data_IF_753288789238
#
_entry.id   IF_753288789238
#
_cell.length_a   1.000
_cell.length_b   1.000
_cell.length_c   1.000
_cell.angle_alpha   90.00
_cell.angle_beta   90.00
_cell.angle_gamma   90.00
#
_symmetry.space_group_name_H-M   'P 1'
#
loop_
_entity.id
_entity.type
_entity.pdbx_description
1 polymer ?
#
# COMPACT_ATOMS: atom_id res chain seq x y z
N UNK A 1 -6.39 51.94 48.63
CA UNK A 1 -7.00 52.86 47.35
C UNK A 1 -5.95 52.67 46.68
N UNK A 2 -5.43 51.49 45.86
CA UNK A 2 -5.97 50.93 44.79
C UNK A 2 -4.91 49.66 44.47
N UNK A 3 -5.27 48.07 44.97
CA UNK A 3 -5.81 47.62 43.79
C UNK A 3 -5.07 47.38 42.16
N UNK A 4 -5.07 46.20 42.38
CA UNK A 4 -4.63 45.42 41.14
C UNK A 4 -3.32 45.20 40.24
N UNK A 5 -2.84 44.75 39.74
CA UNK A 5 -2.83 43.31 39.80
C UNK A 5 -1.57 42.27 39.04
N UNK A 6 -1.33 41.24 39.56
CA UNK A 6 -0.51 40.33 38.97
C UNK A 6 -0.94 39.75 37.65
N UNK A 7 0.02 39.48 36.65
CA UNK A 7 -0.41 39.33 35.48
C UNK A 7 -0.23 37.73 35.16
N UNK A 8 -1.09 36.86 34.92
CA UNK A 8 -1.28 35.25 35.23
C UNK A 8 -0.47 35.35 33.73
N UNK A 9 -0.21 34.24 33.41
CA UNK A 9 0.04 33.58 32.17
C UNK A 9 0.70 33.69 31.19
N UNK A 10 1.70 33.64 30.27
CA UNK A 10 2.36 33.33 29.09
C UNK A 10 2.38 31.72 29.28
N UNK A 11 0.97 31.06 29.06
CA UNK A 11 0.54 29.84 28.95
C UNK A 11 0.85 29.78 27.28
N UNK A 12 1.35 30.25 26.67
CA UNK A 12 1.90 29.13 25.56
C UNK A 12 0.67 28.16 25.52
N UNK A 13 0.33 28.13 24.65
CA UNK A 13 -0.66 27.01 23.82
C UNK A 13 0.66 26.16 23.48
N UNK A 14 0.74 24.65 24.49
CA UNK A 14 1.09 23.64 23.89
C UNK A 14 0.51 23.37 22.56
N UNK A 15 0.39 24.01 21.89
CA UNK A 15 -0.28 23.18 20.51
C UNK A 15 0.48 21.58 20.51
N UNK A 16 0.17 20.66 20.70
CA UNK A 16 0.01 19.52 20.21
C UNK A 16 -0.03 19.41 18.82
N UNK A 17 1.24 19.87 17.81
CA UNK A 17 1.78 19.97 16.73
C UNK A 17 1.87 18.17 16.62
N UNK A 18 0.85 17.72 16.03
CA UNK A 18 1.04 15.82 15.51
C UNK A 18 2.00 16.48 14.40
N UNK A 19 3.09 15.92 14.90
CA UNK A 19 4.34 16.04 13.79
C UNK A 19 3.46 15.35 12.26
N UNK A 20 3.06 16.31 11.57
CA UNK A 20 2.48 15.65 10.18
C UNK A 20 3.80 15.26 9.49
N UNK A 21 3.78 14.25 10.26
CA UNK A 21 4.68 13.33 8.55
C UNK A 21 4.52 13.69 7.38
N UNK A 22 5.91 13.74 6.62
CA UNK A 22 5.80 13.88 5.02
C UNK A 22 5.04 12.53 4.57
N UNK A 23 4.14 12.64 3.43
CA UNK A 23 3.54 11.66 3.20
C UNK A 23 4.10 10.72 2.29
N UNK A 24 6.08 11.14 2.22
CA UNK A 24 6.45 10.42 1.35
C UNK A 24 7.85 9.44 2.53
N UNK A 25 7.65 9.82 3.33
CA UNK A 25 8.16 9.42 4.87
C UNK A 25 7.70 7.97 5.85
N UNK A 26 7.77 7.11 5.86
CA UNK A 26 7.10 6.33 6.64
C UNK A 26 6.04 6.70 8.26
N UNK A 27 5.36 7.06 8.22
CA UNK A 27 4.59 7.36 9.48
C UNK A 27 4.83 6.68 11.01
N UNK A 28 4.25 6.88 12.17
CA UNK A 28 4.46 6.54 13.32
C UNK A 28 4.27 5.27 13.62
N UNK A 29 3.51 4.07 12.90
CA UNK A 29 2.87 3.28 12.77
C UNK A 29 4.41 2.40 12.60
N UNK A 30 4.84 1.66 13.70
CA UNK A 30 4.94 0.05 13.06
C UNK A 30 4.11 -1.18 12.15
N UNK A 31 5.05 -1.94 10.89
CA UNK A 31 3.96 -2.28 10.29
C UNK A 31 4.29 -3.81 9.98
N UNK A 32 3.31 -4.78 9.47
CA UNK A 32 4.00 -6.21 9.49
C UNK A 32 3.33 -6.92 8.22
N UNK A 33 4.00 -7.50 7.23
CA UNK A 33 4.15 -8.06 6.28
C UNK A 33 3.45 -9.54 6.34
N UNK A 34 2.25 -10.00 5.87
CA UNK A 34 2.03 -10.89 6.03
C UNK A 34 1.49 -11.74 4.19
N UNK A 35 2.26 -12.73 4.15
CA UNK A 35 1.79 -13.42 2.48
C UNK A 35 0.90 -14.61 3.12
N UNK A 36 -0.30 -14.58 2.33
CA UNK A 36 -1.27 -15.64 2.43
C UNK A 36 -1.21 -16.16 0.98
N UNK A 37 -1.09 -18.01 1.13
CA UNK A 37 -0.81 -18.30 -0.58
C UNK A 37 -1.81 -19.23 -0.42
N UNK A 38 -2.44 -19.54 -1.50
CA UNK A 38 -3.42 -20.13 -2.05
C UNK A 38 -2.96 -22.27 -1.35
N UNK A 39 -3.46 -22.26 -0.24
CA UNK A 39 -3.54 -23.67 0.27
C UNK A 39 -4.52 -24.53 0.48
N UNK A 40 -5.73 -23.89 0.37
CA UNK A 40 -6.99 -24.76 1.02
C UNK A 40 -8.39 -24.10 0.12
N UNK A 41 -9.44 -25.03 0.51
CA UNK A 41 -10.76 -24.09 -0.15
C UNK A 41 -10.98 -23.07 0.44
N UNK A 42 -10.56 -23.10 1.96
CA UNK A 42 -11.15 -21.59 2.74
C UNK A 42 -9.60 -20.60 2.80
N UNK A 43 -8.62 -20.99 1.82
CA UNK A 43 -8.24 -19.56 1.43
C UNK A 43 -8.16 -19.25 0.50
N UNK A 44 -8.06 -17.37 0.39
CA UNK A 44 -8.01 -17.11 -0.36
C UNK A 44 -8.21 -17.56 -2.36
N UNK A 45 -8.73 -16.92 -3.18
CA UNK A 45 -8.60 -17.51 -4.67
C UNK A 45 -7.60 -17.10 -5.22
N UNK A 46 -6.62 -16.50 -4.80
CA UNK A 46 -5.51 -15.98 -5.18
C UNK A 46 -3.96 -15.56 -4.14
N UNK A 47 -3.24 -15.76 -4.10
CA UNK A 47 -2.31 -15.48 -3.03
C UNK A 47 -2.16 -14.07 -2.92
N UNK A 48 -1.90 -13.22 -1.93
CA UNK A 48 -1.83 -11.95 -1.56
C UNK A 48 -1.04 -11.72 -0.28
N UNK A 49 -0.11 -10.04 -0.42
CA UNK A 49 -0.06 -9.32 0.18
C UNK A 49 -0.30 -8.72 1.11
N UNK A 50 -0.74 -8.90 2.73
CA UNK A 50 -1.07 -7.93 3.24
C UNK A 50 -0.14 -7.30 4.31
N UNK A 51 -0.10 -6.13 4.19
CA UNK A 51 0.83 -5.10 5.30
C UNK A 51 -0.38 -4.24 6.14
N UNK A 52 -0.22 -4.34 7.33
CA UNK A 52 -0.67 -3.93 8.29
C UNK A 52 0.03 -3.22 10.04
N UNK A 53 -0.41 -2.72 10.07
CA UNK A 53 0.42 -1.95 11.43
C UNK A 53 0.12 -2.93 12.56
N UNK A 54 1.12 -2.99 13.00
CA UNK A 54 1.13 -4.30 14.52
C UNK A 54 0.98 -3.70 15.69
N UNK A 55 0.23 -2.09 15.97
CA UNK A 55 -0.39 -2.04 17.24
C UNK A 55 -2.27 -1.88 16.43
N UNK A 56 -2.68 -2.75 17.65
CA UNK A 56 -3.95 -3.11 17.83
C UNK A 56 -4.87 -1.83 17.62
N UNK A 57 -5.79 -1.97 16.44
CA UNK A 57 -6.75 -1.08 16.51
C UNK A 57 -7.65 -0.81 15.07
N UNK A 58 -8.61 -0.28 14.86
CA UNK A 58 -9.44 -0.50 13.93
C UNK A 58 -8.88 0.94 13.11
N UNK A 59 -8.66 0.14 11.97
CA UNK A 59 -7.67 0.81 10.67
C UNK A 59 -8.63 0.29 9.22
N UNK A 60 -8.95 1.91 8.47
CA UNK A 60 -8.98 2.05 7.05
C UNK A 60 -8.58 0.43 6.24
N UNK A 61 -9.25 -0.33 5.17
CA UNK A 61 -8.40 -1.33 4.47
C UNK A 61 -8.56 -0.80 3.29
N UNK A 62 -7.50 -0.91 2.55
CA UNK A 62 -7.52 -0.30 1.01
C UNK A 62 -6.78 -1.70 0.33
N UNK A 63 -7.38 -2.02 -1.04
CA UNK A 63 -7.02 -2.76 -1.71
C UNK A 63 -6.10 -1.97 -3.03
N UNK A 64 -4.81 -2.95 -2.65
CA UNK A 64 -3.94 -2.44 -4.16
C UNK A 64 -4.14 -3.50 -5.55
N UNK A 65 -4.02 -2.98 -6.27
CA UNK A 65 -4.08 -3.73 -7.23
C UNK A 65 -2.90 -3.23 -8.51
N UNK A 66 -1.79 -4.28 -8.14
CA UNK A 66 -0.75 -4.01 -9.19
C UNK A 66 -0.86 -4.30 -11.04
N UNK A 67 0.31 -3.34 -11.58
CA UNK A 67 0.07 -3.71 -13.26
C UNK A 67 0.65 -5.04 -13.76
N UNK A 68 -0.13 -4.98 -14.97
CA UNK A 68 0.11 -6.20 -16.22
C UNK A 68 1.59 -7.20 -15.05
N UNK A 69 1.51 -8.63 -15.19
CA UNK A 69 3.01 -9.02 -15.56
C UNK A 69 3.90 -8.98 -14.17
N UNK A 70 3.41 -7.99 -13.24
CA UNK A 70 4.39 -7.72 -11.97
C UNK A 70 3.71 -8.97 -10.56
N UNK A 71 4.73 -8.66 -9.65
CA UNK A 71 4.40 -9.43 -8.50
C UNK A 71 3.96 -8.57 -7.33
N UNK A 72 3.13 -8.51 -6.69
CA UNK A 72 2.55 -8.04 -5.38
C UNK A 72 3.65 -7.81 -4.25
N UNK A 73 4.53 -8.29 -4.17
CA UNK A 73 6.06 -7.87 -3.80
C UNK A 73 6.98 -6.65 -4.08
N UNK A 74 6.69 -6.19 -4.94
CA UNK A 74 7.69 -5.47 -5.59
C UNK A 74 7.36 -4.39 -5.24
N UNK A 75 5.86 -4.34 -4.83
CA UNK A 75 5.84 -2.62 -3.81
C UNK A 75 5.69 -2.66 -2.82
N UNK A 76 6.44 -3.67 -2.04
CA UNK A 76 6.18 -4.07 -0.71
C UNK A 76 6.74 -2.62 0.47
N UNK A 77 8.07 -1.97 0.03
CA UNK A 77 8.07 -0.80 0.58
C UNK A 77 7.17 0.19 0.37
N UNK A 78 6.20 0.85 -1.03
CA UNK A 78 5.66 1.43 -1.06
C UNK A 78 4.01 1.16 -0.10
N UNK A 79 3.82 -0.63 0.18
CA UNK A 79 2.85 -0.86 0.71
C UNK A 79 2.96 -0.53 2.22
N UNK A 80 4.12 -0.87 2.93
CA UNK A 80 4.63 -0.85 4.21
C UNK A 80 4.59 1.15 4.20
N UNK A 81 5.76 1.77 3.59
CA UNK A 81 4.83 3.18 3.74
C UNK A 81 3.35 3.72 3.93
N UNK A 82 2.62 3.22 3.39
CA UNK A 82 0.91 3.63 3.32
C UNK A 82 0.65 3.04 4.61
N UNK A 83 0.65 1.36 5.01
CA UNK A 83 0.39 1.17 6.31
C UNK A 83 1.15 1.73 7.11
N UNK A 84 2.45 2.26 7.56
CA UNK A 84 2.68 3.02 8.68
C UNK A 84 1.99 4.14 8.63
N UNK A 85 1.08 4.89 8.11
CA UNK A 85 0.39 6.17 8.29
C UNK A 85 -1.04 5.65 8.61
N UNK A 86 -0.99 4.11 8.75
CA UNK A 86 -2.65 3.63 9.77
C UNK A 86 -3.56 2.96 8.65
N UNK A 87 -3.13 2.59 7.84
CA UNK A 87 -4.15 1.75 6.96
C UNK A 87 -3.36 0.29 6.52
N UNK A 88 -4.52 -0.98 6.37
CA UNK A 88 -4.83 -1.90 6.49
C UNK A 88 -4.44 -2.30 4.72
N UNK A 89 -3.51 -2.29 4.08
CA UNK A 89 -3.10 -2.95 2.44
C UNK A 89 -3.25 -4.52 2.49
N UNK A 90 -4.10 -4.38 1.47
CA UNK A 90 -4.81 -6.00 0.76
C UNK A 90 -4.08 -6.14 -0.71
N UNK A 91 -3.04 -6.62 -1.45
CA UNK A 91 -2.51 -6.42 -2.15
C UNK A 91 -2.47 -7.69 -2.98
N UNK A 92 -3.35 -8.05 -3.38
CA UNK A 92 -3.90 -9.67 -4.51
C UNK A 92 -3.08 -9.52 -5.70
N UNK A 93 -2.21 -10.92 -5.87
CA UNK A 93 -1.66 -11.62 -6.81
C UNK A 93 -2.62 -11.45 -8.42
N UNK A 94 -2.64 -10.13 -8.95
CA UNK A 94 -3.45 -10.54 -9.96
C UNK A 94 -2.55 -11.24 -11.33
N UNK A 95 -3.06 -11.81 -12.11
CA UNK A 95 -2.06 -13.19 -12.88
C UNK A 95 -0.51 -13.21 -12.73
N UNK A 96 -0.83 -14.18 -12.53
CA UNK A 96 0.33 -15.29 -12.30
C UNK A 96 0.05 -16.47 -13.05
N UNK A 97 -1.31 -16.81 -13.59
CA UNK A 97 -1.47 -17.86 -14.11
C UNK A 97 -1.01 -17.50 -15.93
N UNK A 98 -0.47 -18.44 -16.77
CA UNK A 98 -0.05 -17.91 -18.13
C UNK A 98 -1.23 -18.11 -18.58
N UNK A 99 -1.77 -16.59 -19.48
CA UNK A 99 -3.34 -16.68 -19.77
C UNK A 99 -3.01 -17.70 -20.82
N UNK A 100 -2.10 -18.48 -20.81
CA UNK A 100 -2.07 -19.35 -22.47
C UNK A 100 -1.19 -20.72 -21.92
N UNK A 101 -1.36 -21.98 -22.07
CA UNK A 101 -0.79 -23.31 -21.80
C UNK A 101 0.21 -23.21 -22.27
N UNK A 102 1.77 -23.49 -22.18
CA UNK A 102 2.73 -23.45 -22.61
C UNK A 102 2.72 -24.32 -23.67
N UNK A 103 2.34 -24.97 -24.41
CA UNK A 103 1.99 -25.90 -25.67
C UNK A 103 1.08 -25.18 -26.98
N UNK A 104 0.69 -23.89 -26.45
CA UNK A 104 -0.22 -23.02 -27.44
C UNK A 104 1.00 -21.95 -27.93
N UNK A 105 1.52 -21.67 -28.91
CA UNK A 105 2.18 -20.36 -29.30
C UNK A 105 0.80 -19.32 -29.36
N UNK A 106 1.02 -18.20 -28.52
CA UNK A 106 0.26 -17.07 -28.31
C UNK A 106 -0.10 -16.47 -29.33
N UNK A 107 -0.95 -16.37 -29.55
CA UNK A 107 -1.57 -15.50 -31.52
C UNK A 107 -0.70 -14.60 -31.64
N UNK A 108 -0.23 -14.22 -32.66
CA UNK A 108 0.27 -13.10 -33.24
C UNK A 108 -0.59 -11.74 -32.81
N UNK A 109 -1.21 -11.45 -32.97
CA UNK A 109 -2.32 -10.62 -32.42
C UNK A 109 -1.73 -10.26 -30.62
N UNK A 110 -1.42 -11.00 -29.96
CA UNK A 110 -1.57 -11.11 -28.18
C UNK A 110 -0.09 -10.54 -28.09
N UNK A 111 1.04 -10.62 -29.03
CA UNK A 111 2.38 -10.45 -28.21
C UNK A 111 2.40 -9.05 -28.86
N UNK A 112 1.38 -8.99 -30.26
CA UNK A 112 1.53 -7.36 -30.87
C UNK A 112 0.23 -6.23 -29.74
N UNK A 113 -0.34 -6.99 -29.50
CA UNK A 113 -1.30 -6.01 -27.93
C UNK A 113 -0.39 -5.90 -26.75
N UNK A 114 0.88 -6.71 -25.89
CA UNK A 114 1.95 -6.81 -25.36
C UNK A 114 2.95 -5.92 -25.44
N UNK A 115 3.43 -6.08 -26.42
CA UNK A 115 4.24 -4.97 -27.08
C UNK A 115 3.67 -3.68 -27.37
N UNK A 116 2.51 -3.29 -27.37
CA UNK A 116 1.55 -2.14 -27.45
C UNK A 116 1.56 -1.42 -26.46
N UNK A 117 1.17 -2.12 -25.77
CA UNK A 117 0.46 -1.72 -23.89
C UNK A 117 2.14 -1.40 -23.56
N UNK A 118 3.66 -2.39 -23.80
CA UNK A 118 4.79 -1.61 -23.27
C UNK A 118 5.35 -0.77 -23.71
N UNK A 119 5.06 -0.44 -25.14
CA UNK A 119 5.62 0.28 -26.00
C UNK A 119 5.00 1.85 -25.50
N UNK A 120 3.41 1.76 -24.90
CA UNK A 120 2.46 2.98 -24.57
C UNK A 120 2.98 3.32 -23.27
N UNK A 121 3.01 2.81 -22.42
CA UNK A 121 3.56 2.75 -20.93
C UNK A 121 5.16 3.59 -21.08
N UNK A 122 6.06 3.10 -22.02
CA UNK A 122 7.44 3.64 -21.82
C UNK A 122 7.17 4.77 -23.02
N UNK A 123 6.27 4.50 -23.70
CA UNK A 123 6.19 6.22 -24.87
C UNK A 123 5.43 7.66 -23.21
N UNK A 124 4.80 7.29 -22.36
CA UNK A 124 3.99 8.01 -21.34
C UNK A 124 5.22 8.33 -19.77
N UNK A 125 6.04 8.10 -19.96
CA UNK A 125 6.89 8.35 -18.92
C UNK A 125 8.24 9.27 -19.39
#
# INVERSE_FOLDING_TARGET
>A
MALLGGNPSTQGIKLDLKTTASVFEPGNLSVSCIRVETSNIASPPKPLLIVTPTIQGTYPVLLFLHGFELRNTFYTQLLQLISSHGFIVVAPQVLSQPLFPLNYPPPPIFLFLLLLVSHLVVLNI
#
